data_IF_019106426851
#
_entry.id   IF_019106426851
#
_cell.length_a   1.000
_cell.length_b   1.000
_cell.length_c   1.000
_cell.angle_alpha   90.00
_cell.angle_beta   90.00
_cell.angle_gamma   90.00
#
_symmetry.space_group_name_H-M   'P 1'
#
loop_
_entity.id
_entity.type
_entity.pdbx_description
1 polymer ?
#
# COMPACT_ATOMS: atom_id res chain seq x y z
N UNK A 1 -11.50 -8.70 10.38
CA UNK A 1 -10.94 -7.64 9.05
C UNK A 1 -10.39 -6.23 10.02
N UNK A 2 -8.60 -6.16 9.43
CA UNK A 2 -8.34 -4.33 9.71
C UNK A 2 -8.11 -4.13 8.61
N UNK A 3 -8.44 -2.31 8.84
CA UNK A 3 -8.72 -1.43 7.59
C UNK A 3 -7.66 -0.78 7.19
N UNK A 4 -7.40 -0.88 6.36
CA UNK A 4 -6.06 -0.03 6.02
C UNK A 4 -6.30 1.09 4.84
N UNK A 5 -5.13 2.35 4.96
CA UNK A 5 -5.17 3.45 3.58
C UNK A 5 -4.10 2.90 2.96
N UNK A 6 -4.82 2.63 1.96
CA UNK A 6 -3.54 2.29 0.48
C UNK A 6 -3.56 3.38 -0.03
N UNK A 7 -2.05 4.09 -0.31
CA UNK A 7 -1.53 5.06 -1.19
C UNK A 7 -1.04 4.63 -2.03
N UNK A 8 -1.17 4.96 -3.75
CA UNK A 8 -0.09 5.00 -5.02
C UNK A 8 0.77 6.30 -5.15
N UNK A 9 2.07 6.19 -4.94
CA UNK A 9 3.01 7.11 -4.80
C UNK A 9 3.90 7.07 -5.97
N UNK A 10 3.81 8.16 -6.90
CA UNK A 10 4.81 8.36 -8.14
C UNK A 10 6.19 9.39 -7.60
N UNK A 11 7.34 8.48 -7.23
CA UNK A 11 8.40 9.39 -6.72
C UNK A 11 7.75 10.16 -4.66
N UNK A 12 7.39 10.98 -5.04
CA UNK A 12 7.03 11.70 -3.55
C UNK A 12 5.57 12.49 -3.62
N UNK A 13 4.99 12.11 -4.87
CA UNK A 13 3.71 12.32 -5.09
C UNK A 13 2.48 11.53 -5.34
N UNK A 14 1.44 11.58 -3.99
CA UNK A 14 0.71 10.87 -3.79
C UNK A 14 -0.71 10.96 -5.06
N UNK A 15 -0.46 9.45 -6.11
CA UNK A 15 -1.58 9.77 -7.27
C UNK A 15 -2.57 9.53 -6.74
N UNK A 16 -2.64 8.53 -5.83
CA UNK A 16 -4.20 7.95 -5.75
C UNK A 16 -4.22 7.34 -4.25
N UNK A 17 -5.66 7.87 -3.35
CA UNK A 17 -5.82 7.18 -1.94
C UNK A 17 -7.03 6.13 -1.55
N UNK A 18 -7.00 5.29 -1.26
CA UNK A 18 -7.91 4.32 -0.89
C UNK A 18 -8.26 3.47 0.36
N UNK A 19 -9.38 3.50 0.60
CA UNK A 19 -9.35 2.18 2.08
C UNK A 19 -9.70 1.07 1.71
N UNK A 20 -9.12 -0.03 2.16
CA UNK A 20 -9.52 -1.54 2.33
C UNK A 20 -9.39 -2.24 3.12
N UNK A 21 -10.19 -3.15 2.91
CA UNK A 21 -10.57 -4.11 4.25
C UNK A 21 -9.26 -5.22 3.79
N UNK A 22 -8.43 -5.70 4.76
CA UNK A 22 -7.68 -7.23 4.37
C UNK A 22 -6.91 -7.44 5.60
N UNK A 23 -7.04 -8.87 5.43
CA UNK A 23 -6.31 -9.50 7.11
C UNK A 23 -4.47 -8.80 6.88
N UNK A 24 -4.25 -8.63 5.93
CA UNK A 24 -2.78 -8.00 6.08
C UNK A 24 -2.52 -6.71 5.48
N UNK A 25 -1.12 -6.13 5.39
CA UNK A 25 -1.19 -5.23 4.59
C UNK A 25 -1.08 -5.35 3.53
N UNK A 26 0.29 -6.34 2.96
CA UNK A 26 0.19 -7.59 1.63
C UNK A 26 -1.05 -7.60 1.06
N UNK A 27 -2.04 -7.87 1.47
CA UNK A 27 -3.17 -8.07 0.75
C UNK A 27 -4.13 -7.23 0.28
N UNK A 28 -3.94 -6.30 1.45
CA UNK A 28 -4.69 -4.60 1.26
C UNK A 28 -3.81 -3.94 -0.19
N UNK A 29 -2.92 -3.92 -0.20
CA UNK A 29 -2.44 -3.43 -1.53
C UNK A 29 -1.98 -4.09 -2.48
N UNK A 30 -1.93 -5.58 -2.66
CA UNK A 30 -3.01 -6.13 -3.77
C UNK A 30 -4.10 -6.58 -4.10
N UNK A 31 -5.30 -6.26 -3.38
CA UNK A 31 -6.53 -5.45 -3.51
C UNK A 31 -6.71 -4.30 -3.88
N UNK A 32 -6.14 -3.38 -3.59
CA UNK A 32 -6.48 -2.05 -4.14
C UNK A 32 -5.40 -1.47 -5.84
N UNK A 33 -4.12 -2.25 -5.91
CA UNK A 33 -3.18 -2.14 -7.25
C UNK A 33 -3.47 -2.99 -8.38
N UNK A 34 -4.79 -4.41 -8.01
CA UNK A 34 -4.88 -5.20 -8.66
C UNK A 34 -3.66 -6.20 -9.46
N UNK A 35 -1.97 -5.68 -8.38
CA UNK A 35 -1.03 -6.51 -9.00
C UNK A 35 -0.25 -7.12 -7.95
N UNK A 36 0.41 -8.05 -7.94
CA UNK A 36 1.12 -8.55 -6.94
C UNK A 36 2.91 -7.57 -6.71
N UNK A 37 2.55 -7.39 -5.41
CA UNK A 37 3.78 -6.47 -4.99
C UNK A 37 4.49 -7.08 -4.11
N UNK A 38 5.70 -6.49 -3.73
CA UNK A 38 6.76 -7.00 -3.03
C UNK A 38 7.35 -6.07 -2.51
N UNK A 39 8.46 -6.05 -0.91
CA UNK A 39 8.58 -4.79 -0.16
C UNK A 39 9.58 -4.26 -1.09
N UNK A 40 9.42 -2.82 -0.98
CA UNK A 40 9.63 -1.84 -1.69
C UNK A 40 11.14 -1.73 -1.50
N UNK A 41 12.16 -1.54 -2.04
CA UNK A 41 13.70 -1.56 -2.48
C UNK A 41 14.02 0.34 -2.49
N UNK A 42 13.85 0.29 -4.49
CA UNK A 42 14.09 1.84 -4.08
C UNK A 42 13.23 2.52 -5.35
N UNK A 43 12.31 1.60 -5.71
CA UNK A 43 11.43 1.86 -6.82
C UNK A 43 10.29 3.27 -6.68
N UNK A 44 10.51 4.25 -8.00
CA UNK A 44 9.83 5.68 -8.29
C UNK A 44 8.54 5.33 -7.58
N UNK A 45 7.67 4.20 -8.38
CA UNK A 45 6.33 3.49 -8.19
C UNK A 45 6.51 2.86 -7.13
N UNK A 46 5.41 3.15 -6.08
CA UNK A 46 5.35 2.65 -4.86
C UNK A 46 4.26 2.74 -4.37
N UNK A 47 3.56 1.92 -3.11
CA UNK A 47 2.08 1.98 -2.36
C UNK A 47 2.95 2.03 -1.26
N UNK A 48 1.81 2.90 -0.03
CA UNK A 48 2.23 2.95 1.25
C UNK A 48 1.08 2.93 2.00
N UNK A 49 1.36 1.31 2.71
CA UNK A 49 -0.22 1.05 3.23
C UNK A 49 0.12 1.39 4.82
N UNK A 50 -1.34 2.09 5.27
CA UNK A 50 -0.93 2.37 6.74
C UNK A 50 -2.12 1.63 7.35
N UNK A 51 -1.88 1.23 8.54
CA UNK A 51 -2.96 -0.20 9.75
C UNK A 51 -3.66 1.35 10.17
N UNK A 52 -5.24 1.60 10.26
CA UNK A 52 -5.59 2.69 10.54
C UNK A 52 -5.61 2.19 12.23
N UNK A 53 -5.72 0.95 12.56
CA UNK A 53 -5.83 1.17 14.03
C UNK A 53 -4.51 1.53 14.57
N UNK A 54 -3.18 0.97 14.54
CA UNK A 54 -1.95 1.02 15.13
C UNK A 54 -1.09 2.33 14.27
N UNK A 55 -1.59 2.51 13.12
CA UNK A 55 -0.51 4.13 12.53
C UNK A 55 0.61 3.78 11.73
N UNK A 56 0.90 2.53 12.04
CA UNK A 56 1.67 1.61 11.79
C UNK A 56 2.26 1.27 10.04
N UNK A 57 2.80 2.00 9.20
CA UNK A 57 3.43 2.41 7.59
C UNK A 57 3.81 1.05 7.06
N UNK A 58 4.12 0.40 5.97
CA UNK A 58 4.39 -0.52 5.21
C UNK A 58 4.96 -0.04 3.87
N UNK A 59 5.75 -0.37 3.23
CA UNK A 59 6.16 0.10 1.94
C UNK A 59 6.01 -0.85 1.13
N UNK A 60 5.67 -0.97 -0.42
CA UNK A 60 5.78 -1.95 -1.18
C UNK A 60 6.04 -1.09 -2.61
N UNK A 61 6.24 -1.82 -3.38
CA UNK A 61 6.27 -1.80 -4.98
C UNK A 61 5.92 -2.73 -5.44
N UNK A 62 5.28 -2.52 -6.54
CA UNK A 62 4.58 -3.76 -7.63
C UNK A 62 5.25 -3.62 -9.47
N UNK A 63 5.24 -4.70 -10.13
CA UNK A 63 5.96 -4.45 -11.27
C UNK A 63 5.14 -4.63 -12.38
#
# INVERSE_FOLDING_TARGET
MKIYRVEQIAGHVVVSRQVAEAQTPWDAATKVTGKAVHGRRDEPFWVRVTDQATLTTFKYAYN
#
